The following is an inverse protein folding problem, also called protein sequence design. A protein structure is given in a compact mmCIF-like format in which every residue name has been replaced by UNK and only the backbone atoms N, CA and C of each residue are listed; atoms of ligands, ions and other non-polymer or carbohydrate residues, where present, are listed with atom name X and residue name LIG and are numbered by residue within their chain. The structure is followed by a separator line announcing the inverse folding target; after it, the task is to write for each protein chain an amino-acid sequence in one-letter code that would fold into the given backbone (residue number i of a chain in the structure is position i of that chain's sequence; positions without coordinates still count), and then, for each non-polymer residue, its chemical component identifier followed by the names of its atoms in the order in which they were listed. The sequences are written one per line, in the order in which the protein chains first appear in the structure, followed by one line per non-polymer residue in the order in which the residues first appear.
data_IF_083718325233
#
_entry.id   IF_083718325233
#
_cell.length_a   1.000
_cell.length_b   1.000
_cell.length_c   1.000
_cell.angle_alpha   90.00
_cell.angle_beta   90.00
_cell.angle_gamma   90.00
#
_symmetry.space_group_name_H-M   'P 1'
#
loop_
_entity.id
_entity.type
_entity.pdbx_description
1 polymer ?
#
# COMPACT_ATOMS: atom_id res chain seq x y z
N UNK A 1 -9.15 -16.14 -15.04
CA UNK A 1 -7.87 -16.11 -14.95
C UNK A 1 -7.63 -14.30 -15.22
N UNK A 2 -8.35 -13.50 -13.86
CA UNK A 2 -8.32 -11.99 -13.60
C UNK A 2 -6.97 -11.36 -14.18
N UNK A 3 -6.47 -10.49 -14.98
CA UNK A 3 -5.37 -9.84 -15.28
C UNK A 3 -5.48 -8.34 -14.66
N UNK A 4 -6.07 -8.91 -12.86
CA UNK A 4 -5.75 -8.39 -11.79
C UNK A 4 -4.59 -8.36 -11.08
N UNK A 5 -4.11 -9.29 -11.36
CA UNK A 5 -2.53 -10.26 -10.51
C UNK A 5 -1.39 -9.81 -10.54
N UNK A 6 -1.52 -8.65 -11.93
CA UNK A 6 0.52 -8.30 -11.70
C UNK A 6 -0.13 -6.47 -11.59
N UNK A 7 0.97 -6.17 -10.57
CA UNK A 7 1.17 -4.84 -10.26
C UNK A 7 1.98 -3.89 -11.83
N UNK A 8 1.71 -4.59 -12.70
CA UNK A 8 2.86 -3.96 -13.80
C UNK A 8 4.12 -2.81 -13.51
N UNK A 9 4.36 -1.55 -14.19
CA UNK A 9 5.42 -1.43 -14.04
C UNK A 9 5.58 -0.52 -12.74
N UNK A 10 6.22 -0.99 -11.67
CA UNK A 10 6.66 -0.61 -10.39
C UNK A 10 6.97 1.26 -10.61
N UNK A 11 6.61 2.15 -10.46
CA UNK A 11 6.83 3.75 -10.12
C UNK A 11 7.61 4.05 -8.75
N UNK A 12 7.33 2.95 -7.66
CA UNK A 12 7.46 3.64 -6.25
C UNK A 12 7.74 2.48 -5.70
N UNK A 13 8.41 2.53 -4.46
CA UNK A 13 8.32 1.50 -3.41
C UNK A 13 8.57 2.43 -1.86
N UNK A 14 8.39 1.66 -0.71
CA UNK A 14 8.54 2.09 0.71
C UNK A 14 9.47 0.81 1.20
N UNK A 15 10.41 0.96 2.04
CA UNK A 15 10.64 -0.09 2.89
C UNK A 15 10.78 0.31 4.19
N UNK A 16 10.12 -0.47 5.17
CA UNK A 16 9.82 -0.26 6.69
C UNK A 16 10.69 -2.07 7.15
N UNK A 17 10.56 -1.66 8.61
CA UNK A 17 11.34 -3.15 9.09
C UNK A 17 10.21 -3.62 10.27
N UNK A 18 9.60 -4.96 10.28
CA UNK A 18 8.45 -5.45 11.05
C UNK A 18 9.78 -5.71 12.36
N UNK A 19 9.71 -5.25 13.42
CA UNK A 19 9.97 -5.14 14.67
C UNK A 19 9.36 -6.61 15.06
N UNK A 20 9.87 -7.43 15.57
CA UNK A 20 9.45 -8.85 16.86
C UNK A 20 9.78 -8.02 18.17
N UNK A 21 8.99 -8.98 19.09
CA UNK A 21 9.17 -9.00 20.48
C UNK A 21 10.36 -9.17 20.90
N UNK A 22 11.65 -10.22 20.74
CA UNK A 22 12.69 -10.63 20.61
C UNK A 22 13.59 -9.36 19.78
N UNK A 23 13.29 -8.99 19.37
CA UNK A 23 14.04 -7.61 18.39
C UNK A 23 14.28 -8.30 16.88
N UNK A 24 13.90 -9.39 16.70
CA UNK A 24 14.22 -9.56 14.89
C UNK A 24 14.09 -8.81 14.02
N UNK A 25 14.40 -8.57 13.17
CA UNK A 25 13.54 -7.66 12.31
C UNK A 25 13.53 -7.90 10.63
N UNK A 26 12.85 -8.00 10.70
CA UNK A 26 12.18 -8.56 9.18
C UNK A 26 12.09 -7.60 7.86
N UNK A 27 12.59 -7.19 6.64
CA UNK A 27 12.06 -6.19 5.67
C UNK A 27 10.80 -6.07 5.08
N UNK A 28 10.30 -5.21 4.73
CA UNK A 28 8.89 -5.15 4.50
C UNK A 28 9.02 -4.37 3.43
N UNK A 29 8.49 -4.50 2.39
CA UNK A 29 8.26 -4.10 1.03
C UNK A 29 6.95 -3.42 -0.02
N UNK A 30 6.83 -2.09 0.45
CA UNK A 30 5.67 -2.15 0.06
C UNK A 30 5.60 -1.40 -1.81
N UNK A 31 5.44 -1.58 -2.91
CA UNK A 31 5.59 -1.33 -3.81
C UNK A 31 4.34 -1.13 -4.55
N UNK A 32 4.08 0.30 -5.63
CA UNK A 32 2.73 0.92 -5.88
C UNK A 32 3.01 1.13 -7.46
N UNK A 33 2.26 -0.08 -8.59
CA UNK A 33 2.42 0.29 -9.56
C UNK A 33 2.24 1.47 -10.11
N UNK A 34 2.41 2.07 -11.19
CA UNK A 34 1.94 3.20 -12.03
C UNK A 34 0.44 2.96 -12.03
N UNK A 35 -0.04 4.27 -11.85
CA UNK A 35 -1.43 4.47 -12.26
C UNK A 35 -2.34 3.90 -13.48
N UNK A 36 -3.23 3.76 -13.61
CA UNK A 36 -3.57 3.49 -15.03
C UNK A 36 -5.30 3.43 -15.47
N UNK A 37 -5.74 3.68 -16.03
CA UNK A 37 -7.57 3.84 -16.44
C UNK A 37 -7.76 2.32 -15.67
N UNK A 38 -9.43 2.37 -15.42
CA UNK A 38 -9.73 0.82 -15.11
C UNK A 38 -10.17 0.91 -16.35
N UNK A 39 -9.98 -0.19 -16.57
CA UNK A 39 -10.71 -1.07 -18.53
C UNK A 39 -11.54 -1.74 -17.64
N UNK A 40 -12.74 -1.75 -16.71
CA UNK A 40 -13.73 -2.21 -16.30
C UNK A 40 -14.57 -1.15 -15.83
N UNK A 41 -14.03 -0.40 -15.95
CA UNK A 41 -14.81 1.35 -15.38
C UNK A 41 -15.96 1.92 -16.40
N UNK A 42 -17.44 1.71 -16.39
CA UNK A 42 -18.17 2.59 -17.36
C UNK A 42 -18.24 4.24 -17.52
N UNK A 43 -16.99 4.69 -16.46
CA UNK A 43 -17.21 6.29 -16.26
C UNK A 43 -15.26 6.77 -16.18
N UNK A 44 -14.77 5.87 -16.90
CA UNK A 44 -13.15 5.98 -16.68
C UNK A 44 -12.60 6.32 -15.55
N UNK A 45 -12.67 5.68 -14.51
CA UNK A 45 -11.99 5.83 -13.29
C UNK A 45 -10.37 5.49 -13.40
N UNK A 46 -10.23 5.52 -12.67
CA UNK A 46 -8.30 4.83 -12.74
C UNK A 46 -8.23 3.82 -11.30
N UNK A 47 -7.16 3.20 -11.91
CA UNK A 47 -6.80 2.27 -10.41
C UNK A 47 -5.37 2.26 -10.40
N UNK A 48 -4.86 2.13 -8.73
CA UNK A 48 -3.22 2.09 -8.28
C UNK A 48 -3.39 0.83 -8.13
N UNK A 49 -2.18 -0.36 -8.64
CA UNK A 49 -1.87 -1.21 -8.34
C UNK A 49 -0.73 -1.21 -6.78
N UNK A 50 -1.07 -1.83 -5.46
CA UNK A 50 0.21 -1.78 -4.44
C UNK A 50 0.40 -3.69 -4.28
N UNK A 51 0.69 -3.83 -3.60
CA UNK A 51 2.03 -4.98 -3.36
C UNK A 51 2.81 -4.98 -1.75
N UNK A 52 2.46 -6.07 -1.16
CA UNK A 52 3.04 -5.76 0.37
C UNK A 52 3.66 -7.06 0.16
N UNK A 53 5.27 -7.38 0.65
CA UNK A 53 6.08 -8.19 0.28
C UNK A 53 6.87 -8.24 1.79
N UNK A 54 6.80 -9.53 2.50
CA UNK A 54 7.71 -9.61 4.00
C UNK A 54 6.76 -9.61 4.81
N UNK A 55 5.42 -9.61 4.88
CA UNK A 55 4.33 -9.53 5.91
C UNK A 55 3.14 -10.02 5.13
N UNK A 56 2.68 -11.17 5.78
CA UNK A 56 1.64 -11.85 5.32
C UNK A 56 1.35 -12.56 4.04
N UNK A 57 0.38 -12.28 3.63
CA UNK A 57 -0.04 -12.57 2.14
C UNK A 57 0.21 -11.32 0.83
N UNK A 58 1.17 -12.20 -0.25
CA UNK A 58 2.01 -11.14 -0.86
C UNK A 58 1.04 -10.97 -2.56
N UNK A 59 -0.43 -10.69 -2.23
CA UNK A 59 -0.82 -10.46 -3.53
C UNK A 59 -1.05 -9.22 -3.55
N UNK A 60 -1.00 -9.34 -5.06
CA UNK A 60 -1.28 -7.65 -5.63
C UNK A 60 -2.33 -7.17 -5.26
N UNK A 61 -3.22 -6.06 -4.60
CA UNK A 61 -4.56 -5.46 -4.18
C UNK A 61 -4.15 -4.02 -5.37
N UNK A 62 -5.69 -3.25 -5.50
CA UNK A 62 -5.78 -1.97 -6.30
C UNK A 62 -6.59 -0.93 -4.79
N UNK A 63 -6.40 0.05 -5.32
CA UNK A 63 -7.54 1.01 -4.95
C UNK A 63 -7.70 1.99 -6.50
N UNK A 64 -9.04 2.42 -6.20
CA UNK A 64 -9.76 3.28 -7.18
C UNK A 64 -10.11 4.71 -6.60
N UNK A 65 -10.19 5.69 -7.95
CA UNK A 65 -10.28 7.12 -7.72
C UNK A 65 -10.34 7.53 -9.44
N UNK A 66 -11.36 8.30 -9.41
CA UNK A 66 -11.65 9.30 -10.38
C UNK A 66 -10.39 9.71 -11.89
N UNK A 67 -9.30 9.76 -10.78
CA UNK A 67 -8.61 10.27 -11.55
C UNK A 67 -6.66 9.51 -11.28
N UNK A 68 -5.97 9.27 -11.92
CA UNK A 68 -4.57 8.73 -11.56
C UNK A 68 -4.33 9.63 -10.38
N UNK A 69 -4.20 10.57 -9.57
CA UNK A 69 -3.47 11.06 -8.37
C UNK A 69 -4.62 10.78 -7.37
N UNK A 70 -5.73 10.94 -7.45
CA UNK A 70 -6.73 9.88 -6.32
C UNK A 70 -6.56 8.82 -6.30
N UNK A 71 -6.45 7.78 -7.05
CA UNK A 71 -6.26 5.95 -7.22
C UNK A 71 -4.88 5.98 -6.50
N UNK A 72 -4.05 6.82 -6.69
CA UNK A 72 -2.54 6.53 -6.18
C UNK A 72 -2.71 6.79 -4.40
N UNK A 73 -3.48 8.16 -3.78
CA UNK A 73 -3.54 8.36 -2.77
C UNK A 73 -4.19 7.51 -2.06
N UNK A 74 -5.34 6.73 -2.45
CA UNK A 74 -5.94 5.89 -2.38
C UNK A 74 -5.26 4.65 -1.79
N UNK A 75 -4.43 3.89 -2.55
CA UNK A 75 -3.48 2.73 -3.05
C UNK A 75 -2.68 3.09 -1.71
N UNK A 76 -1.65 4.39 -1.40
CA UNK A 76 -1.08 4.46 -0.46
C UNK A 76 -1.74 4.60 0.70
N UNK A 77 -2.77 4.91 1.00
CA UNK A 77 -3.85 4.77 2.01
C UNK A 77 -4.28 3.29 2.28
N UNK A 78 -4.41 2.70 1.31
CA UNK A 78 -4.81 1.31 1.61
C UNK A 78 -3.60 0.74 1.88
N UNK A 79 -2.75 0.62 1.02
CA UNK A 79 -1.73 -0.38 1.70
C UNK A 79 -1.24 0.08 3.16
N UNK A 80 -1.13 1.08 3.54
CA UNK A 80 -0.75 1.81 5.13
C UNK A 80 -1.76 0.91 5.90
N UNK A 81 -3.32 0.59 6.02
CA UNK A 81 -4.10 -0.23 6.46
C UNK A 81 -4.11 -1.11 6.72
N UNK A 82 -3.70 -2.17 5.41
CA UNK A 82 -3.34 -3.15 5.05
C UNK A 82 -2.18 -3.59 6.04
N UNK A 83 -0.94 -2.82 6.05
CA UNK A 83 0.39 -2.61 6.93
C UNK A 83 -0.18 -3.19 8.45
N UNK A 84 -0.32 -2.22 8.57
CA UNK A 84 -1.25 -2.07 10.24
C UNK A 84 -1.94 -3.28 10.63
N UNK A 85 -3.04 -3.62 9.80
CA UNK A 85 -3.74 -4.58 10.16
C UNK A 85 -2.79 -6.21 10.28
N UNK A 86 -1.88 -6.44 9.47
CA UNK A 86 -0.96 -7.18 9.15
C UNK A 86 0.21 -7.18 10.27
N UNK A 87 0.84 -6.15 10.65
CA UNK A 87 2.03 -5.78 11.54
C UNK A 87 0.90 -6.28 12.98
N UNK A 88 -0.36 -5.96 13.30
CA UNK A 88 -1.32 -6.08 14.57
C UNK A 88 -1.48 -7.55 14.30
N UNK A 89 -1.78 -8.28 13.37
CA UNK A 89 -2.15 -9.93 13.09
C UNK A 89 -0.54 -10.48 13.49
N UNK A 90 0.04 -10.38 13.21
CA UNK A 90 1.85 -10.64 13.74
C UNK A 90 2.56 -10.76 14.87
N UNK A 91 1.59 -9.61 15.07
CA UNK A 91 2.30 -8.68 16.62
C UNK A 91 3.62 -8.22 16.84
N UNK A 92 4.00 -7.53 15.47
CA UNK A 92 5.15 -6.72 15.33
C UNK A 92 5.13 -5.25 14.94
N UNK A 93 5.72 -4.73 15.06
CA UNK A 93 6.06 -3.03 15.41
C UNK A 93 6.52 -2.83 14.12
N UNK A 94 6.11 -1.79 13.39
CA UNK A 94 6.47 -1.20 12.65
C UNK A 94 7.57 -0.34 12.54
N UNK A 95 8.67 -0.06 11.77
CA UNK A 95 9.59 0.99 11.81
C UNK A 95 10.35 1.69 10.67
N UNK A 96 10.12 2.99 10.20
CA UNK A 96 10.64 3.04 9.06
C UNK A 96 12.23 4.47 9.74
N UNK A 97 12.98 4.01 9.26
CA UNK A 97 14.01 5.42 9.66
C UNK A 97 14.24 5.46 11.20
N UNK A 98 14.26 4.43 12.05
CA UNK A 98 13.98 4.57 13.25
C UNK A 98 12.97 5.27 13.94
N UNK A 99 11.74 5.65 13.36
CA UNK A 99 10.36 5.73 13.64
C UNK A 99 9.85 4.79 14.09
N UNK A 100 9.26 4.90 14.94
CA UNK A 100 7.42 4.08 15.17
C UNK A 100 6.17 4.49 14.07
N UNK A 101 6.75 4.53 12.78
CA UNK A 101 5.59 5.00 11.92
C UNK A 101 6.19 4.38 10.66
N UNK A 102 5.43 4.43 9.46
CA UNK A 102 5.32 3.88 7.97
C UNK A 102 5.68 4.95 7.46
N UNK A 103 5.80 6.23 7.18
CA UNK A 103 5.96 6.88 6.42
C UNK A 103 5.17 6.71 5.02
N UNK A 104 3.81 7.00 5.56
CA UNK A 104 3.01 6.59 4.24
C UNK A 104 1.78 7.52 5.16
N UNK A 105 1.39 9.05 5.57
CA UNK A 105 0.96 9.39 6.10
C UNK A 105 -0.08 10.43 4.71
N UNK A 106 -1.05 9.91 4.56
CA UNK A 106 -1.87 10.88 3.29
C UNK A 106 -3.26 10.73 3.66
N UNK A 107 -3.84 11.76 4.41
CA UNK A 107 -5.00 12.35 4.61
C UNK A 107 -6.26 12.73 3.00
N UNK A 108 -6.81 11.41 2.66
CA UNK A 108 -7.48 11.89 1.42
C UNK A 108 -8.93 12.48 1.86
N UNK A 109 -8.74 14.39 2.03
CA UNK A 109 -10.31 14.78 1.96
C UNK A 109 -10.73 15.38 2.82
N UNK A 110 -9.99 15.11 3.85
CA UNK A 110 -10.12 16.27 5.11
C UNK A 110 -10.56 17.68 5.04
N UNK A 111 -11.36 18.08 4.97
CA UNK A 111 -11.57 19.94 5.49
C UNK A 111 -11.23 19.89 6.67
N UNK A 112 -10.32 20.89 6.90
CA UNK A 112 -9.50 21.58 8.13
C UNK A 112 -11.08 22.37 8.33
N UNK A 113 -11.91 22.43 9.33
CA UNK A 113 -12.48 22.62 9.93
C UNK A 113 -14.22 22.32 9.55
#
# INVERSE_FOLDING_TARGET
MDMMDEIGEVMAERQVEAVAADGARTRVTVRFGRPCPDALSEHGDWRCPHQILGLGEEGVGAAFGVDSLQALLLSVYKARLELEERARAASVRLDWLGLPDIGLTVEPGGRPF
#
